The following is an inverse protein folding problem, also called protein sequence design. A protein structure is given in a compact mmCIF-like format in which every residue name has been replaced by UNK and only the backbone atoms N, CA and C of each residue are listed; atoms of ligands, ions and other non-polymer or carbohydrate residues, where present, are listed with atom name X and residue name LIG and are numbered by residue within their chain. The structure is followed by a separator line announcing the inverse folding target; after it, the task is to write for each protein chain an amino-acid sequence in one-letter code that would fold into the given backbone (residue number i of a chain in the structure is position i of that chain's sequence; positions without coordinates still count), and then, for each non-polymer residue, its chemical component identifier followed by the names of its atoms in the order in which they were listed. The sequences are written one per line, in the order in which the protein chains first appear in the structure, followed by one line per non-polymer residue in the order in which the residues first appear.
data_IF_666952302174
#
_entry.id   IF_666952302174
#
_cell.length_a   1.000
_cell.length_b   1.000
_cell.length_c   1.000
_cell.angle_alpha   90.00
_cell.angle_beta   90.00
_cell.angle_gamma   90.00
#
_symmetry.space_group_name_H-M   'P 1'
#
loop_
_entity.id
_entity.type
_entity.pdbx_description
1 polymer ?
#
# COMPACT_ATOMS: atom_id res chain seq x y z
N UNK A 1 14.69 1.99 11.26
CA UNK A 1 12.52 1.43 11.36
C UNK A 1 12.19 2.21 10.03
N UNK A 2 11.37 1.78 9.16
CA UNK A 2 10.88 1.89 7.68
C UNK A 2 9.61 2.64 8.07
N UNK A 3 9.95 4.08 7.37
CA UNK A 3 8.44 4.66 7.90
C UNK A 3 6.99 4.23 7.55
N UNK A 4 6.85 3.13 6.30
CA UNK A 4 5.53 2.67 6.05
C UNK A 4 4.96 1.90 7.01
N UNK A 5 6.04 1.16 7.68
CA UNK A 5 5.68 0.53 9.37
C UNK A 5 4.88 1.23 9.75
N UNK A 6 5.08 2.65 10.33
CA UNK A 6 4.42 3.17 11.15
C UNK A 6 3.25 3.94 10.95
N UNK A 7 2.95 3.39 9.54
CA UNK A 7 1.16 4.45 9.44
C UNK A 7 0.25 2.96 9.10
N UNK A 8 0.88 1.30 9.18
CA UNK A 8 0.30 0.34 9.16
C UNK A 8 -1.01 0.16 10.06
N UNK A 9 -1.96 0.23 9.57
CA UNK A 9 -3.65 -0.15 10.16
C UNK A 9 -3.88 1.04 10.97
N UNK A 10 -3.33 1.92 10.67
CA UNK A 10 -3.52 3.53 11.18
C UNK A 10 -5.18 4.11 11.29
N UNK A 11 -5.58 3.32 9.82
CA UNK A 11 -7.13 4.29 9.99
C UNK A 11 -8.30 2.96 10.31
N UNK A 12 -7.71 1.97 9.45
CA UNK A 12 -9.02 0.66 10.27
C UNK A 12 -7.87 -0.83 10.18
N UNK A 13 -8.36 -1.86 10.39
CA UNK A 13 -8.06 -3.10 10.38
C UNK A 13 -8.59 -4.41 8.91
N UNK A 14 -9.12 -3.60 8.52
CA UNK A 14 -10.39 -4.25 7.39
C UNK A 14 -9.04 -5.17 6.07
N UNK A 15 -7.98 -4.51 6.21
CA UNK A 15 -6.90 -5.43 4.92
C UNK A 15 -5.97 -6.45 6.24
N UNK A 16 -5.96 -6.11 7.41
CA UNK A 16 -5.08 -6.53 8.21
C UNK A 16 -4.60 -8.28 7.90
N UNK A 17 -3.69 -8.70 7.93
CA UNK A 17 -3.12 -10.12 7.96
C UNK A 17 -3.69 -10.66 6.04
N UNK A 18 -3.68 -9.49 5.09
CA UNK A 18 -3.77 -9.69 3.67
C UNK A 18 -2.39 -9.40 2.99
N UNK A 19 -1.92 -9.65 2.43
CA UNK A 19 -0.83 -9.52 1.40
C UNK A 19 -1.32 -9.22 -0.16
N UNK A 20 -0.79 -7.92 -0.24
CA UNK A 20 -1.16 -7.28 -1.47
C UNK A 20 -0.64 -7.02 -2.60
N UNK A 21 0.20 -7.63 -3.98
CA UNK A 21 0.70 -7.53 -4.54
C UNK A 21 -0.19 -5.92 -5.77
N UNK A 22 0.82 -4.98 -5.98
CA UNK A 22 0.71 -4.10 -6.80
C UNK A 22 0.95 -4.17 -8.29
N UNK A 23 0.23 -4.36 -9.57
CA UNK A 23 1.29 -4.41 -10.05
C UNK A 23 1.07 -2.85 -10.81
N UNK A 24 2.08 -1.99 -11.82
CA UNK A 24 1.81 -0.82 -12.15
C UNK A 24 1.94 -1.00 -13.32
N UNK A 25 1.43 -0.87 -14.33
CA UNK A 25 1.91 -0.46 -15.98
C UNK A 25 2.43 0.81 -16.37
N UNK A 26 2.87 0.71 -17.44
CA UNK A 26 3.65 2.62 -18.03
C UNK A 26 2.36 3.25 -18.22
N UNK A 27 1.37 3.44 -17.26
CA UNK A 27 0.53 4.88 -17.53
C UNK A 27 0.88 6.18 -16.75
N UNK A 28 0.54 7.27 -17.04
CA UNK A 28 0.64 8.19 -16.17
C UNK A 28 0.26 7.95 -15.44
N UNK A 29 -1.16 7.55 -14.35
CA UNK A 29 -1.17 7.14 -13.34
C UNK A 29 -0.71 6.83 -12.30
N UNK A 30 0.29 5.74 -13.05
CA UNK A 30 1.22 5.57 -12.43
C UNK A 30 2.16 6.17 -10.48
N UNK A 31 1.80 7.66 -11.65
CA UNK A 31 2.21 8.48 -10.34
C UNK A 31 1.90 8.82 -8.95
N UNK A 32 0.30 8.17 -8.68
CA UNK A 32 -0.26 8.09 -7.93
C UNK A 32 -0.21 6.63 -7.33
N UNK A 33 -0.10 6.14 -7.82
CA UNK A 33 0.47 4.32 -6.98
C UNK A 33 0.81 4.64 -5.49
N UNK A 34 2.23 5.65 -5.29
CA UNK A 34 2.00 5.98 -3.96
C UNK A 34 1.21 6.12 -2.60
N UNK A 35 0.25 7.09 -3.34
CA UNK A 35 -1.15 7.74 -2.31
C UNK A 35 -1.39 5.95 -2.12
N UNK A 36 -2.25 5.61 -3.06
CA UNK A 36 -2.57 3.74 -3.31
C UNK A 36 -1.91 3.35 -2.22
N UNK A 37 -0.58 2.94 -2.72
CA UNK A 37 -0.19 1.62 -1.46
C UNK A 37 -0.06 2.35 -0.01
N UNK A 38 0.26 3.79 0.30
CA UNK A 38 0.02 4.68 1.69
C UNK A 38 -1.31 4.11 1.90
N UNK A 39 -2.52 3.95 1.75
CA UNK A 39 -3.98 4.27 1.89
C UNK A 39 -4.19 2.72 2.42
N UNK A 40 -3.70 1.71 1.67
CA UNK A 40 -3.38 0.13 1.64
C UNK A 40 -3.06 -0.44 3.27
N UNK A 41 -1.61 0.22 3.08
CA UNK A 41 -1.08 -0.07 4.52
C UNK A 41 -1.90 0.39 5.73
N UNK A 42 -2.07 2.16 5.44
CA UNK A 42 -3.36 2.52 6.52
C UNK A 42 -4.64 1.24 6.60
N UNK A 43 -4.96 0.63 6.24
CA UNK A 43 -6.18 -0.19 6.41
C UNK A 43 -5.32 -1.35 6.87
N UNK A 44 -4.02 -1.55 7.17
CA UNK A 44 -3.32 -2.57 7.56
C UNK A 44 -2.89 -3.80 6.73
N UNK A 45 -2.82 -4.16 5.33
CA UNK A 45 -2.09 -4.68 4.50
C UNK A 45 -0.70 -4.50 4.79
N UNK A 46 -0.13 -5.43 4.07
CA UNK A 46 1.32 -5.85 3.51
C UNK A 46 1.20 -5.91 2.06
N UNK A 47 2.25 -4.94 1.69
CA UNK A 47 1.68 -4.19 0.15
C UNK A 47 3.65 -4.60 -0.22
N UNK A 48 3.45 -5.54 -1.37
CA UNK A 48 4.54 -5.45 -2.29
C UNK A 48 4.01 -4.81 -3.89
N UNK A 49 4.91 -4.25 -4.30
CA UNK A 49 4.86 -3.45 -5.58
C UNK A 49 5.76 -3.80 -6.73
N UNK A 50 5.16 -4.00 -8.21
CA UNK A 50 6.12 -4.55 -9.40
C UNK A 50 5.97 -3.44 -10.56
N UNK A 51 6.66 -3.35 -11.29
CA UNK A 51 6.69 -2.26 -12.59
C UNK A 51 7.00 -3.75 -13.73
#
# INVERSE_FOLDING_TARGET
MHPSRVIRGRTTRLLEGKHLLVGISGSIAAVEIPKIVRELLRHGAEVDAVM
#
